data_IF_925570560133
#
_entry.id   IF_925570560133
#
_cell.length_a   1.000
_cell.length_b   1.000
_cell.length_c   1.000
_cell.angle_alpha   90.00
_cell.angle_beta   90.00
_cell.angle_gamma   90.00
#
_symmetry.space_group_name_H-M   'P 1'
#
loop_
_entity.id
_entity.type
_entity.pdbx_description
1 polymer ?
#
# COMPACT_ATOMS: atom_id res chain seq x y z
N UNK A 1 1.46 9.01 -35.11
CA UNK A 1 2.37 8.50 -34.33
C UNK A 1 2.87 8.72 -33.08
N UNK A 2 3.16 7.25 -33.05
CA UNK A 2 3.29 6.32 -31.86
C UNK A 2 2.69 6.45 -30.28
N UNK A 3 1.22 6.38 -30.10
CA UNK A 3 1.20 5.93 -28.69
C UNK A 3 0.20 5.05 -28.68
N UNK A 4 0.77 3.62 -28.75
CA UNK A 4 0.08 2.40 -28.80
C UNK A 4 1.12 1.13 -28.56
N UNK A 5 2.12 1.10 -27.51
CA UNK A 5 2.65 -0.03 -27.20
C UNK A 5 3.21 -0.40 -25.92
N UNK A 6 3.00 0.39 -24.74
CA UNK A 6 3.48 0.00 -23.31
C UNK A 6 1.94 -0.63 -23.09
N UNK A 7 0.96 -0.78 -23.04
CA UNK A 7 -0.46 -0.84 -22.24
C UNK A 7 -0.52 -2.15 -22.73
N UNK A 8 -0.09 -3.05 -24.11
CA UNK A 8 -0.06 -4.49 -24.41
C UNK A 8 0.63 -5.79 -23.58
N UNK A 9 1.61 -5.08 -23.39
CA UNK A 9 2.96 -6.51 -22.66
C UNK A 9 2.65 -6.31 -21.56
N UNK A 10 1.95 -6.00 -20.63
CA UNK A 10 1.72 -5.92 -19.41
C UNK A 10 0.42 -7.14 -18.84
N UNK A 11 -0.23 -7.22 -19.78
CA UNK A 11 -1.49 -8.46 -19.68
C UNK A 11 -0.78 -9.76 -20.28
N UNK A 12 0.61 -9.58 -21.15
CA UNK A 12 0.71 -10.70 -21.47
C UNK A 12 2.21 -11.05 -20.32
N UNK A 13 2.81 -10.47 -19.86
CA UNK A 13 3.77 -10.90 -18.41
C UNK A 13 2.83 -11.67 -17.45
N UNK A 14 1.56 -11.47 -17.01
CA UNK A 14 0.86 -11.64 -16.25
C UNK A 14 0.58 -12.95 -16.80
N UNK A 15 0.09 -13.66 -17.91
CA UNK A 15 -0.59 -14.72 -18.43
C UNK A 15 1.11 -15.75 -18.90
N UNK A 16 1.90 -15.08 -19.10
CA UNK A 16 3.30 -15.92 -18.73
C UNK A 16 3.67 -16.30 -17.27
N UNK A 17 3.20 -16.00 -16.12
CA UNK A 17 3.50 -15.63 -15.04
C UNK A 17 2.79 -17.11 -14.65
N UNK A 18 1.55 -17.21 -14.88
CA UNK A 18 0.43 -18.33 -14.49
C UNK A 18 0.90 -19.33 -15.51
N UNK A 19 1.41 -19.42 -16.43
CA UNK A 19 2.04 -20.91 -17.07
C UNK A 19 3.28 -21.18 -16.63
N UNK A 20 3.89 -20.46 -15.62
CA UNK A 20 5.28 -21.04 -15.49
C UNK A 20 4.83 -21.51 -13.49
N UNK A 21 3.98 -21.41 -13.09
CA UNK A 21 3.34 -21.95 -12.05
C UNK A 21 2.30 -23.08 -11.92
N UNK A 22 2.04 -23.48 -13.18
CA UNK A 22 1.36 -24.72 -13.25
C UNK A 22 -0.26 -25.01 -13.19
N UNK A 23 -0.89 -23.46 -12.35
CA UNK A 23 -2.71 -23.49 -12.26
C UNK A 23 -3.50 -23.94 -13.08
N UNK A 24 -4.77 -24.60 -13.04
CA UNK A 24 -5.55 -24.58 -14.04
C UNK A 24 -6.55 -23.33 -13.73
N UNK A 25 -6.63 -22.89 -15.01
CA UNK A 25 -7.68 -21.44 -15.49
C UNK A 25 -9.02 -21.94 -14.98
N UNK A 26 -9.93 -21.86 -14.15
CA UNK A 26 -11.24 -21.63 -13.50
C UNK A 26 -11.35 -22.17 -11.89
N UNK A 27 -12.17 -21.27 -11.94
CA UNK A 27 -12.74 -21.34 -10.32
C UNK A 27 -12.37 -20.36 -9.09
N UNK A 28 -12.72 -19.12 -8.26
CA UNK A 28 -13.04 -18.51 -7.47
C UNK A 28 -11.68 -18.35 -6.73
N UNK A 29 -11.43 -16.82 -6.78
CA UNK A 29 -10.45 -16.14 -5.87
C UNK A 29 -10.92 -16.62 -4.28
N UNK A 30 -9.56 -17.29 -3.81
CA UNK A 30 -10.18 -17.12 -2.17
C UNK A 30 -10.19 -15.93 -1.50
N UNK A 31 -10.98 -15.87 -1.04
CA UNK A 31 -11.33 -14.56 0.18
C UNK A 31 -9.87 -14.13 0.87
N UNK A 32 -9.46 -13.20 0.54
CA UNK A 32 -8.34 -12.56 1.31
C UNK A 32 -7.86 -12.95 2.45
N UNK A 33 -9.21 -13.19 3.68
CA UNK A 33 -9.29 -13.78 5.12
C UNK A 33 -8.13 -15.23 4.94
N UNK A 34 -8.58 -15.87 4.25
CA UNK A 34 -8.09 -17.46 4.02
C UNK A 34 -6.71 -17.66 3.95
N UNK A 35 -6.49 -16.93 2.99
CA UNK A 35 -5.28 -16.71 2.42
C UNK A 35 -3.87 -15.99 3.30
N UNK A 36 -4.80 -15.22 3.79
CA UNK A 36 -4.12 -14.15 5.34
C UNK A 36 -3.76 -15.13 5.89
N UNK A 37 -4.33 -15.72 6.80
CA UNK A 37 -3.62 -17.35 7.97
C UNK A 37 -2.89 -18.26 7.48
N UNK A 38 -3.24 -18.69 5.95
CA UNK A 38 -2.19 -19.41 5.40
C UNK A 38 -1.03 -18.92 5.77
N UNK A 39 -1.15 -17.59 4.74
CA UNK A 39 0.12 -16.96 4.76
C UNK A 39 0.93 -17.06 5.68
N UNK A 40 0.10 -16.31 7.21
CA UNK A 40 0.91 -16.70 8.53
C UNK A 40 1.62 -17.55 8.80
N UNK A 41 0.74 -18.98 8.67
CA UNK A 41 1.45 -19.92 8.89
C UNK A 41 2.16 -20.54 7.91
N UNK A 42 2.60 -20.15 7.01
CA UNK A 42 3.62 -20.87 6.14
C UNK A 42 5.19 -20.25 6.08
N UNK A 43 4.35 -18.73 6.68
CA UNK A 43 5.86 -17.59 6.96
C UNK A 43 6.34 -18.07 7.93
N UNK A 44 6.07 -18.77 8.82
CA UNK A 44 7.11 -19.19 10.26
C UNK A 44 8.46 -19.82 9.70
N UNK A 45 7.85 -20.93 8.70
CA UNK A 45 8.31 -22.09 8.39
C UNK A 45 9.75 -21.82 7.74
N UNK A 46 9.75 -20.91 6.64
CA UNK A 46 10.77 -21.10 5.29
C UNK A 46 11.76 -19.54 4.95
N UNK A 47 11.12 -18.30 5.16
CA UNK A 47 11.76 -17.44 4.56
C UNK A 47 11.69 -16.19 5.95
N UNK A 48 11.60 -16.52 6.97
CA UNK A 48 11.78 -15.33 8.09
C UNK A 48 12.73 -13.56 7.88
N UNK A 49 14.23 -13.97 7.64
CA UNK A 49 14.95 -13.07 7.50
C UNK A 49 15.07 -12.07 5.93
N UNK A 50 14.57 -12.39 4.81
CA UNK A 50 14.69 -11.53 3.79
C UNK A 50 12.78 -10.83 3.58
N UNK A 51 12.07 -11.30 4.61
CA UNK A 51 10.93 -10.79 4.42
C UNK A 51 10.57 -9.76 5.64
N UNK A 52 11.28 -10.11 6.90
CA UNK A 52 11.48 -8.62 7.82
C UNK A 52 12.39 -7.81 7.24
N UNK A 53 13.52 -7.95 6.39
CA UNK A 53 14.37 -6.80 5.49
C UNK A 53 13.42 -5.99 4.72
N UNK A 54 12.67 -7.03 3.83
CA UNK A 54 11.74 -6.13 2.71
C UNK A 54 10.27 -4.92 3.69
N UNK A 55 10.22 -5.69 4.57
CA UNK A 55 8.98 -5.12 5.53
C UNK A 55 9.59 -3.83 6.01
N UNK A 56 11.01 -4.12 6.74
CA UNK A 56 11.75 -2.81 7.12
C UNK A 56 11.96 -1.52 6.35
N UNK A 57 12.43 -2.23 4.99
CA UNK A 57 12.85 -1.48 3.77
C UNK A 57 11.39 -0.24 3.04
N UNK A 58 10.20 -1.44 3.34
CA UNK A 58 8.66 -0.87 2.87
C UNK A 58 8.64 0.38 3.92
N UNK A 59 8.85 0.09 5.48
CA UNK A 59 8.35 0.79 6.61
C UNK A 59 9.39 2.18 6.31
N UNK A 60 10.52 2.10 5.98
CA UNK A 60 11.54 3.09 5.86
C UNK A 60 11.37 4.03 4.82
N UNK A 61 10.87 3.37 3.48
CA UNK A 61 10.07 3.95 2.39
C UNK A 61 8.95 4.70 2.82
N UNK A 62 8.09 4.22 4.00
CA UNK A 62 6.88 4.82 3.94
C UNK A 62 6.90 5.63 4.74
N UNK A 63 8.16 6.08 5.62
CA UNK A 63 8.34 7.40 6.89
C UNK A 63 8.66 8.60 5.62
N UNK A 64 9.76 8.18 5.33
CA UNK A 64 10.34 9.23 4.13
C UNK A 64 9.37 10.28 3.56
N UNK A 65 8.20 9.32 2.66
CA UNK A 65 6.75 9.76 1.81
C UNK A 65 5.92 10.62 2.83
N UNK A 66 5.89 10.11 4.75
CA UNK A 66 4.72 10.69 5.52
C UNK A 66 5.80 11.66 5.58
N UNK A 67 7.28 12.30 5.52
CA UNK A 67 7.67 13.39 6.04
C UNK A 67 7.31 14.59 4.77
N UNK A 68 7.57 13.29 3.52
CA UNK A 68 7.53 15.05 2.26
C UNK A 68 5.89 15.26 2.45
N UNK A 69 4.53 14.43 2.90
CA UNK A 69 3.27 14.50 2.47
C UNK A 69 2.77 15.18 4.34
N UNK A 70 3.69 15.48 4.89
CA UNK A 70 3.23 16.09 6.86
C UNK A 70 2.51 16.61 6.56
N UNK A 71 2.31 18.05 5.77
CA UNK A 71 0.99 18.69 6.10
C UNK A 71 0.03 18.33 5.51
N UNK A 72 -0.35 17.28 5.26
CA UNK A 72 -2.00 16.03 5.12
C UNK A 72 -1.94 15.14 6.12
N UNK A 73 -0.97 15.27 7.06
CA UNK A 73 -1.10 14.75 8.51
C UNK A 73 -1.43 12.98 7.99
N UNK A 74 -0.09 12.24 7.49
CA UNK A 74 -0.12 11.04 6.57
C UNK A 74 -0.06 10.23 7.85
N UNK A 75 -1.58 9.06 7.43
CA UNK A 75 -1.33 7.66 8.61
C UNK A 75 -1.13 6.62 7.49
N UNK A 76 -0.23 5.81 7.93
CA UNK A 76 0.65 4.88 7.19
C UNK A 76 -0.37 3.45 8.00
N UNK A 77 -1.22 2.67 7.02
CA UNK A 77 -1.99 1.69 7.04
C UNK A 77 -1.64 0.33 6.10
N UNK A 78 -2.75 -0.57 6.38
CA UNK A 78 -2.65 -1.84 5.77
C UNK A 78 -1.08 -2.61 6.17
N UNK A 79 -1.28 -3.80 5.39
CA UNK A 79 -0.20 -4.81 5.25
C UNK A 79 0.79 -4.14 6.34
N UNK A 80 2.04 -3.14 5.63
CA UNK A 80 3.14 -2.74 6.26
C UNK A 80 2.68 -1.86 7.48
N UNK A 81 1.93 -1.73 8.03
CA UNK A 81 1.54 -0.78 9.17
C UNK A 81 1.66 -2.58 10.08
N UNK A 82 0.36 -3.19 9.63
CA UNK A 82 0.49 -4.26 10.47
C UNK A 82 1.36 -5.17 10.95
N UNK A 83 2.39 -5.37 9.68
CA UNK A 83 3.70 -5.95 10.08
C UNK A 83 3.62 -7.48 9.28
N UNK A 84 2.60 -7.76 8.87
CA UNK A 84 2.47 -9.14 7.64
C UNK A 84 3.01 -8.76 6.42
N UNK A 85 3.42 -7.29 5.68
CA UNK A 85 3.96 -7.48 4.39
C UNK A 85 4.48 -7.93 3.67
N UNK A 86 4.22 -8.44 2.59
CA UNK A 86 4.85 -9.25 1.77
C UNK A 86 5.68 -8.16 0.96
N UNK A 87 6.92 -8.75 0.00
CA UNK A 87 7.46 -7.96 -1.11
C UNK A 87 7.09 -7.46 -2.29
N UNK A 88 5.39 -7.85 -2.23
CA UNK A 88 4.61 -7.52 -3.49
C UNK A 88 3.50 -6.69 -2.41
N UNK A 89 3.19 -6.14 -1.30
CA UNK A 89 2.57 -5.78 -0.72
C UNK A 89 2.87 -3.98 -0.94
N UNK A 90 1.81 -3.54 -1.17
CA UNK A 90 1.58 -1.55 -1.69
C UNK A 90 1.79 -1.15 -0.09
N UNK A 91 2.55 0.17 0.24
CA UNK A 91 2.23 1.17 1.38
C UNK A 91 1.26 1.69 1.27
N UNK A 92 0.27 2.09 1.83
CA UNK A 92 -0.88 2.87 2.07
C UNK A 92 -0.74 3.36 3.11
N UNK A 93 -0.87 4.80 2.56
CA UNK A 93 -0.65 6.03 3.10
C UNK A 93 -2.17 7.04 2.96
N UNK A 94 -2.76 6.73 4.27
CA UNK A 94 -4.09 7.70 4.24
C UNK A 94 -3.86 9.31 4.52
N UNK A 95 -3.92 10.38 3.50
CA UNK A 95 -3.66 11.54 3.55
C UNK A 95 -5.50 12.65 4.23
N UNK A 96 -5.21 13.37 5.33
CA UNK A 96 -6.27 14.33 5.04
C UNK A 96 -6.08 15.21 4.23
N UNK A 97 -6.76 15.40 3.39
CA UNK A 97 -6.84 16.39 2.46
C UNK A 97 -8.49 17.37 2.03
N UNK A 98 -8.71 18.37 2.11
CA UNK A 98 -10.04 18.65 1.18
C UNK A 98 -10.05 18.43 0.29
N UNK A 99 -9.50 18.26 -0.63
CA UNK A 99 -8.95 18.29 -2.15
C UNK A 99 -8.21 17.26 -2.56
N UNK A 100 -8.31 16.33 -3.92
CA UNK A 100 -7.16 15.59 -4.29
C UNK A 100 -6.23 16.36 -4.94
N UNK A 101 -6.91 17.38 -5.63
CA UNK A 101 -5.69 18.42 -6.59
C UNK A 101 -4.86 18.92 -5.98
N UNK A 102 -4.91 19.31 -4.40
CA UNK A 102 -4.09 19.69 -4.07
C UNK A 102 -2.93 19.24 -3.51
N UNK A 103 -2.87 17.39 -3.52
CA UNK A 103 -2.12 16.70 -3.37
C UNK A 103 -1.19 16.58 -4.44
N UNK A 104 -2.03 16.09 -5.89
CA UNK A 104 -1.66 16.50 -6.77
C UNK A 104 -0.60 17.35 -7.25
N UNK A 105 -0.68 18.36 -6.74
CA UNK A 105 -0.04 19.94 -7.41
C UNK A 105 1.09 19.60 -6.64
N UNK A 106 1.10 18.94 -5.54
CA UNK A 106 2.56 18.96 -4.63
C UNK A 106 3.41 17.94 -5.51
N UNK A 107 2.81 16.92 -6.02
CA UNK A 107 3.59 15.69 -6.54
C UNK A 107 4.28 16.53 -7.95
N UNK A 108 3.45 17.01 -8.06
CA UNK A 108 4.41 17.92 -9.97
C UNK A 108 5.23 18.52 -9.22
N UNK A 109 4.60 19.61 -8.40
CA UNK A 109 5.61 20.60 -7.75
C UNK A 109 7.14 19.34 -7.36
N UNK A 110 6.88 18.78 -7.02
CA UNK A 110 8.43 17.88 -6.54
C UNK A 110 8.66 16.91 -7.99
N UNK A 111 8.46 17.17 -8.63
CA UNK A 111 8.59 16.13 -10.20
C UNK A 111 8.50 15.03 -9.67
N UNK A 112 6.90 14.40 -9.21
CA UNK A 112 7.40 13.35 -8.75
C UNK A 112 6.16 12.66 -10.08
N UNK A 113 6.05 11.64 -10.65
CA UNK A 113 5.47 10.99 -11.57
C UNK A 113 4.31 9.97 -10.70
N UNK A 114 3.11 10.44 -10.97
CA UNK A 114 1.90 9.68 -10.58
C UNK A 114 0.93 9.55 -11.23
N UNK A 115 0.21 8.07 -11.14
CA UNK A 115 -1.45 7.53 -11.96
C UNK A 115 -2.47 8.52 -10.41
N UNK A 116 -3.58 8.51 -11.56
CA UNK A 116 -5.06 8.66 -10.66
C UNK A 116 -5.49 7.55 -10.69
N UNK A 117 -6.19 7.00 -9.64
CA UNK A 117 -6.80 5.59 -9.56
C UNK A 117 -8.42 6.08 -9.07
N UNK A 118 -9.47 5.68 -10.28
CA UNK A 118 -10.68 6.05 -10.22
C UNK A 118 -11.17 5.16 -9.15
N UNK A 119 -11.88 6.41 -8.06
CA UNK A 119 -12.64 5.87 -7.50
C UNK A 119 -13.58 4.67 -7.95
N UNK A 120 -13.70 3.45 -6.87
CA UNK A 120 -15.34 2.54 -7.61
C UNK A 120 -16.25 3.57 -7.34
N UNK A 121 -17.54 2.95 -8.37
CA UNK A 121 -18.54 4.42 -8.67
C UNK A 121 -19.15 4.50 -6.91
N UNK A 122 -19.17 5.88 -6.86
CA UNK A 122 -19.86 6.17 -5.89
C UNK A 122 -19.18 6.97 -4.86
N UNK A 123 -19.14 7.23 -3.17
CA UNK A 123 -18.60 8.26 -2.66
C UNK A 123 -16.76 7.60 -2.31
N UNK A 124 -16.35 7.19 -2.82
CA UNK A 124 -14.91 6.15 -3.11
C UNK A 124 -14.25 7.36 -2.83
N UNK A 125 -13.52 6.91 -2.06
CA UNK A 125 -12.25 8.17 -1.52
C UNK A 125 -11.55 7.91 -3.18
N UNK A 126 -10.89 9.20 -3.41
CA UNK A 126 -9.76 9.53 -4.05
C UNK A 126 -8.34 8.57 -4.00
N UNK A 127 -7.76 7.90 -5.22
CA UNK A 127 -6.46 7.26 -4.88
C UNK A 127 -5.54 7.93 -6.00
N UNK A 128 -4.17 8.38 -5.32
CA UNK A 128 -2.75 8.53 -6.44
C UNK A 128 -2.16 6.95 -5.56
N UNK A 129 -1.92 6.81 -7.27
CA UNK A 129 -0.31 5.91 -7.16
C UNK A 129 0.82 6.65 -7.59
N UNK A 130 1.67 5.92 -6.65
CA UNK A 130 3.23 7.00 -6.83
C UNK A 130 4.05 5.39 -7.04
N UNK A 131 5.16 5.26 -8.16
CA UNK A 131 6.03 4.28 -7.83
C UNK A 131 7.35 5.02 -7.18
N UNK A 132 7.89 3.83 -6.20
CA UNK A 132 8.97 3.98 -5.03
C UNK A 132 9.74 2.76 -5.93
N UNK A 133 11.50 3.26 -5.98
CA UNK A 133 12.13 2.08 -5.67
C UNK A 133 12.22 0.32 -5.04
N UNK A 134 11.24 0.90 -3.42
CA UNK A 134 10.87 -0.13 -2.68
C UNK A 134 9.73 -0.36 -2.52
N UNK A 135 8.67 -0.06 -3.28
CA UNK A 135 7.49 -0.48 -3.14
C UNK A 135 6.23 0.30 -4.12
N UNK A 136 5.67 0.38 -4.53
CA UNK A 136 4.27 1.23 -4.96
C UNK A 136 3.34 1.95 -3.85
N UNK A 137 3.85 3.17 -3.78
CA UNK A 137 3.11 4.20 -2.40
C UNK A 137 1.54 4.18 -2.53
N UNK A 138 0.62 3.81 -2.42
CA UNK A 138 -1.19 4.30 -2.71
C UNK A 138 -1.13 5.15 -1.70
N UNK A 139 -1.46 6.51 -2.14
CA UNK A 139 -2.03 7.04 -1.32
C UNK A 139 -3.45 7.47 -1.46
N UNK A 140 -4.31 7.17 -0.12
CA UNK A 140 -5.53 7.61 -0.09
C UNK A 140 -6.12 9.05 0.44
N UNK A 141 -6.95 9.62 -0.50
CA UNK A 141 -7.65 10.97 0.03
C UNK A 141 -8.70 10.74 0.62
N UNK A 142 -8.58 11.38 2.15
CA UNK A 142 -9.96 11.39 2.75
C UNK A 142 -10.57 12.33 3.05
N UNK A 143 -11.15 13.13 2.94
CA UNK A 143 -11.63 14.69 3.72
C UNK A 143 -11.71 14.84 5.03
N UNK A 144 -11.89 15.93 5.64
CA UNK A 144 -11.20 16.23 7.53
C UNK A 144 -13.15 15.72 7.51
N UNK A 145 -13.97 15.24 6.92
CA UNK A 145 -15.13 15.03 7.41
C UNK A 145 -15.56 13.20 7.45
N UNK A 146 -14.95 12.93 5.80
CA UNK A 146 -14.85 11.62 6.13
C UNK A 146 -13.86 10.80 7.44
N UNK A 147 -12.65 11.50 7.52
CA UNK A 147 -12.51 10.61 8.54
C UNK A 147 -12.82 11.12 10.45
N UNK A 148 -13.32 12.09 10.16
CA UNK A 148 -14.20 12.08 11.94
C UNK A 148 -15.30 11.35 11.17
N UNK A 149 -16.59 10.79 10.55
CA UNK A 149 -17.39 9.80 10.73
C UNK A 149 -16.93 8.45 10.68
N UNK A 150 -15.31 8.19 10.41
CA UNK A 150 -15.38 6.71 10.32
C UNK A 150 -15.45 6.22 11.85
N UNK A 151 -15.67 5.01 11.89
CA UNK A 151 -16.12 4.38 13.06
C UNK A 151 -15.29 3.78 13.26
N UNK A 152 -14.92 3.83 14.78
CA UNK A 152 -13.79 3.82 15.88
C UNK A 152 -13.46 2.30 16.09
N UNK A 153 -12.91 1.81 15.01
CA UNK A 153 -12.15 0.24 15.65
C UNK A 153 -13.13 -0.75 15.74
N UNK A 154 -13.69 -1.13 14.84
CA UNK A 154 -14.67 -2.25 14.79
C UNK A 154 -13.29 -3.72 15.44
N UNK A 155 -13.78 -4.19 16.87
CA UNK A 155 -12.92 -5.32 16.67
C UNK A 155 -13.52 -6.66 15.93
N UNK A 156 -13.19 -6.96 15.33
CA UNK A 156 -13.35 -8.14 14.57
C UNK A 156 -13.12 -8.39 12.86
N UNK A 157 -12.80 -7.52 12.43
CA UNK A 157 -12.53 -7.28 10.41
C UNK A 157 -11.41 -6.54 10.36
N UNK A 158 -9.92 -7.42 9.76
CA UNK A 158 -8.51 -7.24 10.29
C UNK A 158 -8.33 -6.10 10.75
N UNK A 159 -7.90 -5.57 11.81
CA UNK A 159 -8.00 -3.95 12.02
C UNK A 159 -6.80 -3.05 11.60
N UNK A 160 -7.33 -2.35 10.44
CA UNK A 160 -6.43 -1.41 9.94
C UNK A 160 -5.49 -0.88 11.13
N UNK A 161 -4.36 -1.35 11.41
CA UNK A 161 -3.37 -0.66 11.92
C UNK A 161 -2.65 0.60 11.44
N UNK A 162 -3.01 1.79 12.18
CA UNK A 162 -3.18 3.06 11.72
C UNK A 162 -1.69 3.67 12.58
N UNK A 163 -0.48 4.18 12.09
CA UNK A 163 0.32 4.34 12.54
C UNK A 163 1.02 5.95 11.48
N UNK A 164 0.68 6.76 12.89
CA UNK A 164 1.90 8.47 12.90
C UNK A 164 2.82 8.09 11.79
N UNK A 165 4.09 9.00 11.89
CA UNK A 165 5.26 8.76 11.45
C UNK A 165 5.88 9.07 12.88
N UNK A 166 5.59 9.18 14.44
CA UNK A 166 6.14 9.14 15.29
C UNK A 166 5.94 7.64 15.37
N UNK A 167 4.69 6.92 15.67
CA UNK A 167 4.55 5.72 16.04
C UNK A 167 5.50 4.74 15.09
N UNK A 168 5.53 5.39 13.56
CA UNK A 168 6.67 4.23 12.86
C UNK A 168 8.03 4.42 13.01
N UNK A 169 8.22 6.08 13.44
CA UNK A 169 10.11 6.12 13.84
C UNK A 169 9.82 5.38 14.75
N UNK A 170 9.42 5.11 15.79
CA UNK A 170 9.35 4.37 16.94
C UNK A 170 9.50 2.91 16.74
N UNK A 171 8.79 2.21 16.32
CA UNK A 171 9.16 0.73 15.51
C UNK A 171 10.02 0.24 14.94
N UNK A 172 10.69 1.69 13.91
CA UNK A 172 11.79 1.50 13.18
C UNK A 172 12.88 1.14 14.00
N UNK A 173 12.79 2.14 15.35
CA UNK A 173 13.54 2.31 16.22
C UNK A 173 14.35 0.60 17.34
N UNK A 174 13.04 0.30 17.21
CA UNK A 174 12.83 -1.16 18.30
C UNK A 174 13.10 -2.39 17.24
N UNK A 175 12.99 -1.92 15.56
CA UNK A 175 13.67 -3.29 14.90
C UNK A 175 14.95 -3.12 14.87
N UNK A 176 15.75 -1.92 14.66
CA UNK A 176 17.28 -2.08 14.81
C UNK A 176 18.13 -2.43 15.88
N UNK A 177 17.29 -2.63 16.87
CA UNK A 177 18.26 -2.95 17.88
C UNK A 177 18.17 -4.55 18.52
N UNK A 178 19.39 -5.20 18.12
CA UNK A 178 20.56 -6.74 18.36
C UNK A 178 21.23 -6.34 18.39
#
# INVERSE_FOLDING_TARGET
MIAEHGLNDWQAAKRKACRHLGLPDHEALPGNEEVEQALRDYNTLFQGTAQMASLRAQRVDALDWMEKLSQWKPLLTGAVAAGWATEHSEVRLELEAEDTKSVELSLINAGIAYASVPAPRGDGQAQLRVESPQATIRLVIVSPQQRRNRPRRERGTSAEERLTSAQLRALLAGEGGL
#
